data_IF_373685495491
#
_entry.id   IF_373685495491
#
_cell.length_a   1.000
_cell.length_b   1.000
_cell.length_c   1.000
_cell.angle_alpha   90.00
_cell.angle_beta   90.00
_cell.angle_gamma   90.00
#
_symmetry.space_group_name_H-M   'P 1'
#
loop_
_entity.id
_entity.type
_entity.pdbx_description
1 polymer ?
#
# COMPACT_ATOMS: atom_id res chain seq x y z
N UNK A 1 5.43 -66.22 -14.70
CA UNK A 1 4.82 -64.85 -13.96
C UNK A 1 5.81 -64.99 -12.75
N UNK A 2 7.07 -63.91 -12.80
CA UNK A 2 7.67 -63.76 -12.05
C UNK A 2 7.67 -62.65 -11.16
N UNK A 3 7.19 -62.38 -10.08
CA UNK A 3 6.83 -61.12 -9.41
C UNK A 3 8.74 -60.44 -8.59
N UNK A 4 9.08 -60.21 -8.93
CA UNK A 4 10.38 -58.93 -8.57
C UNK A 4 9.78 -58.45 -7.26
N UNK A 5 10.37 -58.45 -5.88
CA UNK A 5 9.84 -57.92 -4.87
C UNK A 5 10.84 -56.46 -4.53
N UNK A 6 9.91 -55.65 -4.24
CA UNK A 6 9.88 -54.19 -3.99
C UNK A 6 11.55 -53.70 -3.10
N UNK A 7 11.98 -53.49 -3.33
CA UNK A 7 13.00 -53.08 -2.52
C UNK A 7 13.15 -51.65 -1.96
N UNK A 8 13.12 -51.73 -0.79
CA UNK A 8 12.67 -50.02 -0.08
C UNK A 8 14.53 -49.53 -0.37
N UNK A 9 14.18 -48.26 -0.53
CA UNK A 9 15.15 -47.43 -0.85
C UNK A 9 15.49 -46.36 1.24
N UNK A 10 16.87 -46.99 1.79
CA UNK A 10 16.93 -46.24 2.95
C UNK A 10 16.65 -45.03 2.68
N UNK A 11 16.36 -44.49 3.27
CA UNK A 11 16.79 -43.11 3.57
C UNK A 11 17.95 -42.26 4.09
N UNK A 12 18.74 -42.01 3.43
CA UNK A 12 20.17 -41.38 3.68
C UNK A 12 20.30 -40.51 3.85
N UNK A 13 20.52 -39.87 5.80
CA UNK A 13 20.42 -38.52 6.62
C UNK A 13 20.78 -37.80 5.76
N UNK A 14 20.44 -36.59 5.31
CA UNK A 14 21.12 -35.36 4.98
C UNK A 14 21.53 -35.00 6.31
N UNK A 15 22.92 -34.78 6.75
CA UNK A 15 23.19 -34.27 8.11
C UNK A 15 23.77 -32.80 7.82
N UNK A 16 23.02 -31.85 8.30
CA UNK A 16 22.90 -30.48 7.83
C UNK A 16 23.99 -30.26 9.00
N UNK A 17 25.41 -29.92 8.35
CA UNK A 17 26.30 -29.48 8.85
C UNK A 17 26.47 -28.02 9.18
N UNK A 18 25.85 -27.70 10.61
CA UNK A 18 25.84 -26.69 11.46
C UNK A 18 26.70 -26.13 11.66
N UNK A 19 28.16 -25.74 11.46
CA UNK A 19 29.41 -25.46 11.98
C UNK A 19 29.31 -24.14 11.04
N UNK A 20 28.59 -23.50 11.02
CA UNK A 20 28.90 -22.06 10.97
C UNK A 20 28.62 -20.99 12.32
N UNK A 21 30.01 -20.51 12.88
CA UNK A 21 29.70 -19.74 13.75
C UNK A 21 28.80 -18.45 13.63
N UNK A 22 27.95 -18.89 14.75
CA UNK A 22 27.00 -17.62 14.64
C UNK A 22 27.64 -16.54 15.06
N UNK A 23 27.92 -15.59 13.84
CA UNK A 23 28.29 -14.58 14.43
C UNK A 23 26.94 -13.19 15.23
N UNK A 24 27.27 -13.06 16.09
CA UNK A 24 26.50 -12.04 16.47
C UNK A 24 26.34 -11.10 15.49
N UNK A 25 24.95 -9.84 15.38
CA UNK A 25 24.38 -9.13 14.86
C UNK A 25 25.33 -8.03 14.57
N UNK A 26 25.71 -7.70 16.37
CA UNK A 26 26.50 -6.56 16.34
C UNK A 26 27.85 -6.56 15.49
N UNK A 27 28.69 -7.99 15.24
CA UNK A 27 29.88 -8.55 14.62
C UNK A 27 29.37 -8.06 13.38
N UNK A 28 28.69 -8.58 12.56
CA UNK A 28 27.78 -8.44 11.40
C UNK A 28 28.06 -7.11 11.09
N UNK A 29 27.22 -6.07 11.94
CA UNK A 29 26.82 -4.48 11.86
C UNK A 29 28.42 -3.95 11.39
N UNK A 30 29.55 -4.20 12.32
CA UNK A 30 30.64 -3.95 12.56
C UNK A 30 31.69 -4.16 11.41
N UNK A 31 31.30 -5.22 11.00
CA UNK A 31 32.17 -5.69 9.73
C UNK A 31 31.53 -4.92 8.81
N UNK A 32 29.66 -4.31 8.47
CA UNK A 32 29.33 -3.86 7.23
C UNK A 32 29.83 -2.03 7.02
N UNK A 33 29.42 -1.55 8.38
CA UNK A 33 29.74 -0.14 8.33
C UNK A 33 30.56 0.56 9.36
N UNK A 34 31.50 -0.30 10.28
CA UNK A 34 32.40 -0.19 10.71
C UNK A 34 32.56 0.24 12.68
N UNK A 35 33.21 0.38 13.11
CA UNK A 35 33.18 0.27 14.46
C UNK A 35 32.56 1.74 14.70
N UNK A 36 31.14 2.24 15.32
CA UNK A 36 30.69 3.22 15.86
C UNK A 36 31.45 3.58 16.61
N UNK A 37 32.06 4.93 16.95
CA UNK A 37 33.15 5.51 18.07
C UNK A 37 31.22 6.25 18.59
N UNK A 38 31.16 5.80 20.39
CA UNK A 38 30.08 6.27 20.72
C UNK A 38 30.61 7.13 21.81
N UNK A 39 31.89 7.35 21.83
CA UNK A 39 32.73 8.24 22.72
C UNK A 39 32.00 9.64 23.10
N UNK A 40 31.03 10.30 21.89
CA UNK A 40 30.77 11.91 21.93
C UNK A 40 29.32 11.93 21.98
N UNK A 41 28.42 10.74 22.01
CA UNK A 41 27.07 10.93 22.55
C UNK A 41 26.79 11.70 23.64
N UNK A 42 27.11 12.44 24.06
CA UNK A 42 26.45 13.00 25.61
C UNK A 42 24.47 12.95 25.26
N UNK A 43 23.95 12.16 25.94
CA UNK A 43 22.52 12.17 25.92
C UNK A 43 22.55 13.28 27.35
N UNK A 44 21.73 14.05 26.57
CA UNK A 44 21.15 15.46 27.66
C UNK A 44 20.05 14.62 28.35
N UNK A 45 20.09 14.49 29.66
CA UNK A 45 18.93 13.84 30.48
C UNK A 45 17.98 14.96 30.17
N UNK A 46 16.43 14.52 29.43
CA UNK A 46 15.59 15.85 29.18
C UNK A 46 15.02 15.25 30.68
N UNK A 47 14.68 16.17 31.42
CA UNK A 47 14.18 16.12 32.54
C UNK A 47 12.96 16.88 32.09
N UNK A 48 11.78 16.11 32.12
CA UNK A 48 10.14 16.23 31.82
C UNK A 48 9.85 17.40 33.08
N UNK A 49 9.46 18.66 32.70
CA UNK A 49 9.20 19.43 33.99
C UNK A 49 7.82 18.59 34.42
N UNK A 50 7.20 18.49 35.61
CA UNK A 50 6.59 18.28 36.74
C UNK A 50 4.82 19.17 35.62
N UNK A 51 4.26 18.52 35.65
CA UNK A 51 2.35 18.97 35.07
C UNK A 51 2.59 20.58 35.75
N UNK A 52 2.59 21.66 35.70
CA UNK A 52 1.92 22.92 36.24
C UNK A 52 0.12 22.71 36.25
N UNK A 53 -0.16 21.98 37.05
CA UNK A 53 -2.02 22.10 36.93
C UNK A 53 -2.40 23.22 37.08
N UNK A 54 -1.98 24.74 36.73
CA UNK A 54 -2.93 26.04 36.74
C UNK A 54 -2.25 26.91 35.61
N UNK A 55 -2.23 25.96 34.40
CA UNK A 55 -2.60 27.36 32.96
C UNK A 55 -2.74 26.21 31.84
N UNK A 56 -4.14 26.25 31.96
CA UNK A 56 -4.54 25.54 30.64
C UNK A 56 -4.72 27.30 29.68
N UNK A 57 -3.84 27.79 28.87
CA UNK A 57 -4.03 28.58 27.92
C UNK A 57 -5.13 27.88 26.58
N UNK A 58 -6.24 27.99 26.81
CA UNK A 58 -7.35 27.00 25.74
C UNK A 58 -6.75 28.43 24.55
N UNK A 59 -5.53 27.43 23.82
CA UNK A 59 -5.02 27.81 21.99
C UNK A 59 -6.52 27.85 21.29
N UNK A 60 -6.79 28.95 20.70
CA UNK A 60 -7.88 29.07 19.78
C UNK A 60 -8.12 27.47 19.13
N UNK A 61 -9.11 27.21 19.29
CA UNK A 61 -9.58 25.86 18.11
C UNK A 61 -8.96 26.68 16.68
N UNK A 62 -8.09 26.19 16.28
CA UNK A 62 -7.57 26.32 14.63
C UNK A 62 -8.80 25.37 13.79
N UNK A 63 -9.84 26.09 13.62
CA UNK A 63 -10.46 25.76 12.82
C UNK A 63 -9.98 24.33 11.66
N UNK A 64 -9.87 23.11 12.24
CA UNK A 64 -8.97 22.15 11.46
C UNK A 64 -9.75 22.21 9.86
N UNK A 65 -9.32 23.01 9.02
CA UNK A 65 -9.78 22.41 7.90
C UNK A 65 -9.84 20.92 7.61
N UNK A 66 -10.72 20.40 7.11
CA UNK A 66 -11.10 18.75 7.31
C UNK A 66 -10.00 18.62 6.21
N UNK A 67 -8.78 17.74 6.75
CA UNK A 67 -7.69 17.30 6.02
C UNK A 67 -8.40 16.47 4.89
N UNK A 68 -8.51 16.73 3.41
CA UNK A 68 -8.43 16.43 2.53
C UNK A 68 -8.18 14.92 2.36
N UNK A 69 -9.25 13.73 2.55
CA UNK A 69 -8.88 12.16 2.61
C UNK A 69 -9.05 11.89 0.47
N UNK A 70 -7.82 11.52 0.70
CA UNK A 70 -7.32 10.96 -0.90
C UNK A 70 -7.43 9.49 -0.70
N UNK A 71 -8.09 9.10 -1.67
CA UNK A 71 -7.88 7.62 -2.00
C UNK A 71 -6.95 7.34 -3.13
N UNK A 72 -5.79 6.67 -2.60
CA UNK A 72 -4.75 6.27 -4.00
C UNK A 72 -4.91 4.96 -4.36
N UNK A 73 -5.05 4.65 -5.71
CA UNK A 73 -5.16 3.21 -5.92
C UNK A 73 -4.39 2.72 -7.31
N UNK A 74 -3.50 1.39 -6.94
CA UNK A 74 -2.67 0.79 -7.90
C UNK A 74 -4.08 0.02 -8.97
N UNK A 75 -4.23 0.63 -9.27
CA UNK A 75 -5.41 0.32 -10.88
C UNK A 75 -4.96 -1.20 -11.57
N UNK A 76 -3.82 -1.57 -11.63
CA UNK A 76 -3.86 -3.30 -12.07
C UNK A 76 -3.48 -4.07 -11.38
N UNK A 77 -3.47 -3.89 -9.44
CA UNK A 77 -3.34 -4.89 -8.33
C UNK A 77 -5.06 -5.35 -8.06
N UNK A 78 -5.59 -3.85 -8.36
CA UNK A 78 -7.04 -4.29 -8.29
C UNK A 78 -7.93 -4.95 -9.27
N UNK A 79 -7.69 -4.65 -10.72
CA UNK A 79 -8.54 -5.55 -11.93
C UNK A 79 -7.42 -7.04 -11.67
N UNK A 80 -6.53 -7.28 -10.83
CA UNK A 80 -6.07 -8.67 -11.19
C UNK A 80 -6.23 -9.54 -9.74
N UNK A 81 -6.77 -8.84 -8.68
CA UNK A 81 -7.45 -9.22 -7.67
C UNK A 81 -8.58 -9.28 -7.31
N UNK A 82 -9.75 -8.59 -8.75
CA UNK A 82 -11.28 -9.34 -8.92
C UNK A 82 -11.36 -9.92 -10.53
N UNK A 83 -12.13 -11.03 -9.52
CA UNK A 83 -12.49 -12.26 -10.85
C UNK A 83 -12.97 -11.12 -12.73
N UNK A 84 -13.72 -10.90 -12.32
CA UNK A 84 -14.59 -10.00 -13.12
C UNK A 84 -14.08 -9.27 -13.64
N UNK A 85 -12.99 -8.07 -13.14
CA UNK A 85 -12.76 -7.30 -13.65
C UNK A 85 -11.06 -7.96 -14.38
N UNK A 86 -10.63 -8.80 -14.00
CA UNK A 86 -9.55 -9.83 -15.18
C UNK A 86 -9.62 -10.34 -15.79
N UNK A 87 -11.27 -11.39 -16.03
CA UNK A 87 -11.76 -11.71 -17.09
C UNK A 87 -12.45 -10.62 -17.99
N UNK A 88 -12.60 -9.20 -17.51
CA UNK A 88 -13.09 -8.23 -18.70
C UNK A 88 -11.82 -7.78 -19.61
N UNK A 89 -10.77 -7.81 -18.49
CA UNK A 89 -9.01 -7.29 -19.11
C UNK A 89 -8.73 -8.30 -20.01
N UNK A 90 -8.93 -9.50 -20.02
CA UNK A 90 -7.98 -10.27 -21.11
C UNK A 90 -9.14 -10.42 -22.08
N UNK A 91 -10.25 -9.57 -22.21
CA UNK A 91 -10.98 -9.74 -24.10
C UNK A 91 -10.94 -8.05 -23.97
N UNK A 92 -11.39 -7.20 -23.12
CA UNK A 92 -10.88 -5.90 -23.29
C UNK A 92 -10.57 -4.81 -21.89
N UNK A 93 -8.89 -4.27 -22.06
CA UNK A 93 -8.33 -3.74 -21.21
C UNK A 93 -8.96 -2.23 -21.00
N UNK A 94 -9.56 -1.73 -21.94
CA UNK A 94 -10.34 -0.27 -21.64
C UNK A 94 -11.83 -0.43 -20.77
N UNK A 95 -12.47 -1.25 -21.34
CA UNK A 95 -13.64 -1.77 -20.64
C UNK A 95 -13.35 -2.09 -19.04
N UNK A 96 -12.47 -2.62 -18.84
CA UNK A 96 -12.00 -3.42 -17.58
C UNK A 96 -11.43 -1.95 -16.50
N UNK A 97 -10.92 -1.04 -16.98
CA UNK A 97 -10.44 -0.23 -16.66
C UNK A 97 -11.73 1.07 -16.36
N UNK A 98 -12.16 1.42 -17.52
CA UNK A 98 -13.48 1.85 -17.50
C UNK A 98 -14.68 1.11 -15.80
N UNK A 99 -14.62 -0.17 -15.86
CA UNK A 99 -15.52 -0.78 -14.69
C UNK A 99 -14.64 -0.02 -14.00
N UNK A 100 -13.58 -0.50 -13.25
CA UNK A 100 -12.85 -0.28 -12.75
C UNK A 100 -13.00 1.09 -11.88
N UNK A 101 -13.08 2.54 -12.45
CA UNK A 101 -13.23 3.54 -12.51
C UNK A 101 -14.55 4.30 -11.83
N UNK A 102 -15.32 3.56 -12.42
CA UNK A 102 -16.75 3.69 -11.77
C UNK A 102 -16.80 2.95 -10.09
N UNK A 103 -16.33 2.09 -10.09
CA UNK A 103 -16.56 1.02 -9.19
C UNK A 103 -15.43 2.07 -8.07
N UNK A 104 -14.52 2.25 -8.30
CA UNK A 104 -14.11 3.74 -7.02
C UNK A 104 -14.35 4.69 -6.84
N UNK A 105 -15.14 5.17 -8.38
CA UNK A 105 -15.75 6.81 -7.99
C UNK A 105 -16.91 6.63 -6.83
N UNK A 106 -17.72 5.48 -7.30
CA UNK A 106 -19.23 5.08 -6.55
C UNK A 106 -18.56 4.90 -4.75
N UNK A 107 -17.58 4.17 -4.77
CA UNK A 107 -16.52 3.82 -3.50
C UNK A 107 -16.68 5.36 -2.80
N UNK A 108 -15.86 5.75 -3.41
CA UNK A 108 -15.07 7.13 -3.21
C UNK A 108 -16.48 8.07 -2.56
N UNK A 109 -17.31 8.39 -3.34
CA UNK A 109 -18.32 9.23 -3.28
C UNK A 109 -19.51 8.62 -2.06
N UNK A 110 -19.27 7.41 -1.87
CA UNK A 110 -19.86 6.75 -0.49
C UNK A 110 -19.21 6.96 0.60
N UNK A 111 -17.71 7.11 0.84
CA UNK A 111 -16.90 7.34 1.74
C UNK A 111 -16.82 9.16 1.86
N UNK A 112 -16.63 9.74 0.79
CA UNK A 112 -16.12 10.94 0.86
C UNK A 112 -14.78 11.44 0.96
N UNK A 113 -13.76 10.38 -0.19
CA UNK A 113 -13.02 10.29 -0.48
C UNK A 113 -12.57 11.11 -1.80
N UNK A 114 -11.83 11.65 -2.19
CA UNK A 114 -11.13 12.02 -3.32
C UNK A 114 -10.13 10.96 -4.02
N UNK A 115 -10.79 10.21 -5.51
CA UNK A 115 -9.80 9.22 -5.48
C UNK A 115 -9.11 9.62 -7.05
N UNK A 116 -7.46 8.88 -6.81
CA UNK A 116 -6.82 8.67 -7.90
C UNK A 116 -6.44 7.46 -8.01
N UNK A 117 -6.62 7.09 -9.27
CA UNK A 117 -6.11 6.10 -10.05
C UNK A 117 -5.23 5.99 -10.42
N UNK A 118 -3.71 4.96 -10.27
CA UNK A 118 -2.70 4.94 -11.29
C UNK A 118 -2.90 3.98 -12.07
N UNK A 119 -2.18 4.44 -13.22
CA UNK A 119 -2.26 3.19 -14.44
C UNK A 119 -0.49 3.30 -14.71
N UNK A 120 0.03 2.05 -14.73
CA UNK A 120 1.04 1.98 -15.28
C UNK A 120 1.34 1.50 -16.69
N UNK A 121 2.23 2.81 -17.26
CA UNK A 121 2.24 2.86 -18.66
C UNK A 121 2.92 1.18 -19.27
N UNK A 122 2.82 0.25 -18.82
CA UNK A 122 3.56 -0.83 -18.31
C UNK A 122 4.00 -1.43 -20.29
N UNK A 123 3.26 -0.49 -20.94
CA UNK A 123 2.93 -1.22 -23.00
C UNK A 123 3.56 -0.44 -23.84
N UNK A 124 4.05 0.72 -23.59
CA UNK A 124 3.91 1.76 -24.55
C UNK A 124 5.66 2.96 -24.12
N UNK A 125 6.68 2.21 -24.70
CA UNK A 125 7.75 3.16 -24.48
C UNK A 125 7.77 4.39 -24.90
N UNK A 126 6.98 5.38 -25.07
CA UNK A 126 7.15 6.80 -25.73
C UNK A 126 5.99 7.56 -25.33
N UNK A 127 5.63 7.22 -24.18
CA UNK A 127 3.80 7.94 -23.68
C UNK A 127 4.54 8.56 -22.22
N UNK A 128 4.33 9.79 -22.49
CA UNK A 128 4.81 10.75 -21.59
C UNK A 128 3.61 10.38 -20.39
N UNK A 129 3.79 11.16 -19.23
CA UNK A 129 2.75 10.66 -18.31
C UNK A 129 1.75 12.00 -18.28
N UNK A 130 0.28 10.76 -18.35
CA UNK A 130 -0.47 12.10 -18.42
C UNK A 130 -2.07 11.63 -17.25
N UNK A 131 -2.45 12.68 -16.99
CA UNK A 131 -3.37 12.69 -16.38
C UNK A 131 -4.85 13.10 -16.83
N UNK A 132 -5.55 12.03 -16.79
CA UNK A 132 -7.25 12.10 -16.95
C UNK A 132 -8.24 12.64 -15.95
N UNK A 133 -9.47 12.92 -16.49
CA UNK A 133 -10.22 13.30 -14.92
C UNK A 133 -11.99 12.76 -15.66
N UNK A 134 -12.72 11.84 -15.08
CA UNK A 134 -13.45 11.09 -15.60
C UNK A 134 -14.13 10.99 -13.95
N UNK A 135 -15.54 11.31 -14.21
CA UNK A 135 -16.50 10.72 -13.05
C UNK A 135 -16.26 10.94 -11.65
N UNK A 136 -15.61 12.16 -11.56
CA UNK A 136 -14.58 12.44 -10.60
C UNK A 136 -13.23 12.09 -9.78
N UNK A 137 -13.09 11.13 -10.55
CA UNK A 137 -11.75 10.54 -10.67
C UNK A 137 -10.74 10.95 -11.31
N UNK A 138 -9.19 11.28 -10.61
CA UNK A 138 -8.27 11.23 -11.43
C UNK A 138 -7.65 10.23 -11.73
N UNK A 139 -7.26 9.76 -13.21
CA UNK A 139 -6.90 8.56 -13.60
C UNK A 139 -5.58 9.26 -13.77
N UNK A 140 -4.27 8.92 -13.51
CA UNK A 140 -2.92 8.84 -13.62
C UNK A 140 -2.19 7.88 -14.37
N UNK A 141 -1.82 8.29 -15.64
CA UNK A 141 -1.30 6.95 -16.44
C UNK A 141 0.55 7.26 -16.48
N UNK A 142 1.22 6.46 -15.75
CA UNK A 142 2.80 6.88 -15.47
C UNK A 142 3.57 6.95 -16.54
N UNK A 143 4.49 7.77 -16.71
CA UNK A 143 5.64 7.88 -18.00
C UNK A 143 6.20 6.46 -17.88
N UNK A 144 6.69 6.18 -19.15
CA UNK A 144 7.49 4.88 -19.20
C UNK A 144 8.85 4.15 -18.64
N UNK A 145 9.13 5.17 -17.93
CA UNK A 145 10.18 4.97 -16.55
C UNK A 145 9.81 5.49 -15.43
N UNK A 146 8.53 5.17 -15.23
CA UNK A 146 8.16 5.44 -13.80
C UNK A 146 6.87 4.00 -13.28
N UNK A 147 6.65 3.03 -12.10
CA UNK A 147 6.06 2.21 -11.91
C UNK A 147 4.62 2.97 -11.53
N UNK A 148 3.69 2.45 -11.28
CA UNK A 148 2.79 2.87 -10.13
C UNK A 148 2.98 2.80 -8.91
N UNK A 149 3.79 1.82 -8.25
CA UNK A 149 4.53 2.03 -7.16
C UNK A 149 4.92 3.17 -6.71
N UNK A 150 6.04 3.45 -7.86
CA UNK A 150 6.69 4.45 -7.48
C UNK A 150 6.33 5.70 -7.56
N UNK A 151 4.87 5.94 -8.37
CA UNK A 151 4.30 7.01 -8.48
C UNK A 151 3.46 7.34 -6.87
N UNK A 152 2.94 6.46 -6.52
CA UNK A 152 2.05 6.26 -5.79
C UNK A 152 3.14 6.61 -4.32
N UNK A 153 4.27 5.47 -3.69
CA UNK A 153 5.17 6.23 -2.90
C UNK A 153 5.45 7.82 -2.69
N UNK A 154 5.97 8.14 -4.00
CA UNK A 154 6.32 9.63 -3.80
C UNK A 154 4.99 10.75 -3.91
N UNK A 155 3.93 10.43 -4.52
CA UNK A 155 2.64 11.34 -3.60
C UNK A 155 2.35 10.94 -2.36
N UNK A 156 2.12 9.89 -1.17
CA UNK A 156 2.37 9.53 -0.12
C UNK A 156 3.35 10.42 0.35
N UNK A 157 4.66 10.53 0.00
CA UNK A 157 6.05 11.47 0.50
C UNK A 157 5.83 12.68 0.13
N UNK A 158 5.33 13.87 -0.96
CA UNK A 158 5.22 14.50 -0.92
C UNK A 158 3.78 15.19 -0.14
N UNK A 159 2.39 14.33 0.20
CA UNK A 159 1.08 14.86 0.56
C UNK A 159 0.72 14.46 1.98
N UNK A 160 1.94 13.37 2.45
CA UNK A 160 1.31 12.92 4.03
C UNK A 160 1.22 14.30 5.22
N UNK A 161 1.54 15.29 5.09
CA UNK A 161 1.58 15.50 6.48
C UNK A 161 0.25 16.81 6.01
N UNK A 162 -0.15 17.23 4.90
CA UNK A 162 -1.73 17.80 4.71
C UNK A 162 -2.94 16.94 4.44
N UNK A 163 -2.83 15.85 3.97
CA UNK A 163 -3.78 14.47 3.45
C UNK A 163 -3.66 13.37 4.47
N UNK A 164 -5.28 13.13 4.85
CA UNK A 164 -5.20 11.84 4.90
C UNK A 164 -5.52 10.71 3.79
N UNK A 165 -4.22 10.06 3.34
CA UNK A 165 -4.02 9.26 2.09
C UNK A 165 -4.43 7.68 2.72
N UNK A 166 -5.20 6.96 2.02
CA UNK A 166 -5.72 5.84 1.50
C UNK A 166 -4.98 5.15 0.92
N UNK A 167 -4.16 3.89 0.98
CA UNK A 167 -3.51 3.23 -0.99
C UNK A 167 -4.32 2.19 -0.31
N UNK A 168 -4.65 1.57 -1.64
CA UNK A 168 -5.41 0.52 -2.18
C UNK A 168 -4.71 -0.15 -2.87
N UNK A 169 -3.61 -1.18 -2.38
CA UNK A 169 -2.95 -2.47 -2.95
C UNK A 169 -2.88 -3.85 -2.62
N UNK A 170 -2.55 -4.71 -3.66
CA UNK A 170 -2.64 -6.08 -3.24
C UNK A 170 -0.77 -6.51 -2.89
N UNK A 171 0.07 -5.47 -3.61
CA UNK A 171 1.53 -5.88 -3.05
C UNK A 171 1.66 -5.45 -1.73
N UNK A 172 2.35 -6.51 -1.01
CA UNK A 172 2.44 -6.33 0.69
C UNK A 172 3.87 -5.47 0.84
N UNK A 173 4.54 -5.69 -0.03
CA UNK A 173 5.74 -4.69 0.26
C UNK A 173 5.24 -3.17 -0.09
N UNK A 174 4.70 -3.13 -0.99
CA UNK A 174 3.97 -1.66 -1.18
C UNK A 174 3.38 -1.37 -0.11
N UNK A 175 2.67 -2.32 0.76
CA UNK A 175 1.97 -1.72 1.72
C UNK A 175 2.54 -1.42 3.08
N UNK A 176 3.47 -2.02 3.25
CA UNK A 176 4.61 -1.64 4.29
C UNK A 176 5.45 -0.79 4.06
N UNK A 177 5.64 -0.20 3.10
CA UNK A 177 6.26 0.84 2.59
C UNK A 177 5.55 2.52 3.18
N UNK A 178 4.08 1.89 2.95
CA UNK A 178 3.00 2.73 2.88
C UNK A 178 2.66 3.35 4.20
N UNK A 179 2.47 2.00 5.04
CA UNK A 179 2.41 2.19 6.13
C UNK A 179 3.34 2.56 7.07
N UNK A 180 4.87 2.74 6.47
CA UNK A 180 6.27 3.12 7.32
C UNK A 180 6.13 4.72 7.05
N UNK A 181 5.77 5.14 6.01
CA UNK A 181 5.30 6.84 5.67
C UNK A 181 4.12 7.30 6.14
N UNK A 182 3.83 6.33 6.85
CA UNK A 182 2.18 7.37 7.75
C UNK A 182 0.94 7.11 7.21
N UNK A 183 0.53 6.82 5.82
CA UNK A 183 -0.39 6.62 5.17
C UNK A 183 -1.24 5.30 5.47
N UNK A 184 -2.51 5.58 5.48
CA UNK A 184 -3.61 4.46 5.58
C UNK A 184 -3.31 3.32 4.45
N UNK A 185 -3.55 2.10 4.41
CA UNK A 185 -3.43 1.07 3.36
C UNK A 185 -4.47 0.36 3.88
N UNK A 186 -5.09 -0.04 2.87
CA UNK A 186 -6.17 -1.57 2.38
C UNK A 186 -5.88 -2.18 1.13
N UNK A 187 -6.12 -3.77 1.56
CA UNK A 187 -5.99 -4.54 0.51
C UNK A 187 -6.82 -4.41 -0.49
N UNK A 188 -6.79 -5.10 -1.98
CA UNK A 188 -7.98 -5.06 -2.53
C UNK A 188 -9.14 -5.66 -2.14
N UNK A 189 -8.47 -7.09 -1.54
CA UNK A 189 -9.58 -7.83 -1.37
C UNK A 189 -10.67 -7.30 -0.55
N UNK A 190 -9.91 -6.44 0.82
CA UNK A 190 -10.93 -5.58 1.99
C UNK A 190 -11.71 -4.34 1.14
N UNK A 191 -11.13 -3.81 0.28
CA UNK A 191 -11.61 -2.45 -0.92
C UNK A 191 -12.89 -2.85 -1.65
N UNK A 192 -13.05 -4.33 -1.73
CA UNK A 192 -13.96 -5.02 -2.60
C UNK A 192 -15.35 -5.34 -2.21
N UNK A 193 -14.65 -6.18 -0.65
CA UNK A 193 -15.87 -6.53 0.25
C UNK A 193 -16.69 -5.62 1.18
N UNK A 194 -15.33 -4.24 1.34
CA UNK A 194 -16.21 -3.22 1.95
C UNK A 194 -16.77 -2.29 0.96
N UNK A 195 -17.16 -2.32 -0.44
CA UNK A 195 -17.41 -1.62 -1.18
C UNK A 195 -19.10 -2.57 -1.44
N UNK A 196 -19.14 -3.98 -1.22
CA UNK A 196 -20.25 -4.36 -1.83
C UNK A 196 -21.50 -4.08 -0.08
N UNK A 197 -20.47 -4.29 0.82
CA UNK A 197 -21.32 -3.89 2.12
C UNK A 197 -21.60 -2.71 2.31
N UNK A 198 -20.99 -1.64 1.48
CA UNK A 198 -21.57 -0.23 1.41
C UNK A 198 -22.69 0.10 0.50
N UNK A 199 -22.82 -0.84 -1.02
CA UNK A 199 -23.77 -1.19 -1.26
C UNK A 199 -25.06 -1.75 -0.63
N UNK A 200 -25.10 -2.81 -0.03
CA UNK A 200 -25.70 -3.65 0.96
C UNK A 200 -26.69 -2.64 1.09
N UNK A 201 -25.89 -1.55 1.92
CA UNK A 201 -26.67 -0.81 3.01
C UNK A 201 -27.35 0.39 2.46
N UNK A 202 -26.71 0.85 1.59
CA UNK A 202 -27.61 1.87 0.50
C UNK A 202 -28.89 1.49 -0.18
N UNK A 203 -28.43 0.29 -0.76
CA UNK A 203 -30.05 -0.35 -1.64
C UNK A 203 -31.62 -0.43 -0.90
N UNK A 204 -31.67 -0.66 0.44
CA UNK A 204 -32.93 0.24 0.86
C UNK A 204 -33.61 0.95 0.99
N UNK A 205 -32.51 1.87 0.67
CA UNK A 205 -33.12 3.60 1.11
C UNK A 205 -33.02 3.96 -0.73
N UNK A 206 -33.06 3.51 -1.29
CA UNK A 206 -33.21 3.68 -2.67
C UNK A 206 -34.23 3.14 -3.38
N UNK A 207 -34.69 2.46 -2.66
CA UNK A 207 -36.32 1.84 -3.19
C UNK A 207 -37.59 2.35 -2.46
N UNK A 208 -37.42 3.41 -1.57
CA UNK A 208 -38.52 4.04 -1.22
C UNK A 208 -38.10 5.73 -1.92
#
# INVERSE_FOLDING_TARGET
MHIKPYVKRSSSGFERNTNYPRRSLDEIFEQTYGKRDVSHVKYKKVIRPEPDEHKHPSKPLRNKVSAKHVLLVDAYNLIHANTELKELARLDLGAAREKLSETVAEYAAMKGFEPIIVFDAYKNKDKLASKEETLGVSLIFTASNETADSYIERYVFEHIKSENITVVTSDRLEQMTIFQMGANRQSASDFFKEFDMLKAQLMPHLLH
#
